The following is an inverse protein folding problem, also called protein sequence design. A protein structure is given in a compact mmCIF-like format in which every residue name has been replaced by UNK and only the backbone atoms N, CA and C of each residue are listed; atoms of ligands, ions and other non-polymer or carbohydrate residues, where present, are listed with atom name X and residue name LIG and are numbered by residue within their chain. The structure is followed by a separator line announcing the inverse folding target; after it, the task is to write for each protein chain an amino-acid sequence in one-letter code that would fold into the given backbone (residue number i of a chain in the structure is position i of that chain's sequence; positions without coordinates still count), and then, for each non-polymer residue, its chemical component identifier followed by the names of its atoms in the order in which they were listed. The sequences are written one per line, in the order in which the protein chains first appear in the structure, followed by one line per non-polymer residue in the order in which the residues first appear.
data_IF_843009427604
#
_entry.id   IF_843009427604
#
_cell.length_a   1.000
_cell.length_b   1.000
_cell.length_c   1.000
_cell.angle_alpha   90.00
_cell.angle_beta   90.00
_cell.angle_gamma   90.00
#
_symmetry.space_group_name_H-M   'P 1'
#
loop_
_entity.id
_entity.type
_entity.pdbx_description
1 polymer ?
#
# COMPACT_ATOMS: atom_id res chain seq x y z
N UNK A 1 -11.87 17.39 1.32
CA UNK A 1 -12.29 16.07 1.82
C UNK A 1 -10.83 14.89 1.82
N UNK A 2 -10.13 14.76 2.45
CA UNK A 2 -8.62 14.12 2.43
C UNK A 2 -9.04 12.48 2.56
N UNK A 3 -8.75 11.99 1.47
CA UNK A 3 -8.95 10.26 1.14
C UNK A 3 -8.05 9.92 1.73
N UNK A 4 -7.70 8.66 2.53
CA UNK A 4 -6.81 7.99 3.17
C UNK A 4 -6.74 7.08 1.92
N UNK A 5 -5.14 7.20 1.30
CA UNK A 5 -5.30 5.71 0.37
C UNK A 5 -5.58 4.12 0.84
N UNK A 6 -5.43 4.03 2.27
CA UNK A 6 -6.02 2.18 3.10
C UNK A 6 -7.52 2.19 2.81
N UNK A 7 -7.91 3.60 2.50
CA UNK A 7 -9.97 3.30 2.69
C UNK A 7 -10.75 3.03 1.46
N UNK A 8 -10.16 3.19 0.18
CA UNK A 8 -10.53 2.59 -1.10
C UNK A 8 -9.16 2.37 -2.09
N UNK A 9 -8.69 0.48 -1.70
CA UNK A 9 -7.53 -0.08 -2.56
C UNK A 9 -8.24 -0.10 -3.82
N UNK A 10 -9.26 -0.17 -4.58
CA UNK A 10 -10.23 -0.60 -5.59
C UNK A 10 -10.39 0.82 -6.23
N UNK A 11 -10.06 1.99 -6.08
CA UNK A 11 -11.10 2.83 -6.76
C UNK A 11 -9.85 3.99 -7.33
N UNK A 12 -8.61 3.96 -7.65
CA UNK A 12 -7.43 5.02 -7.73
C UNK A 12 -6.78 4.78 -9.10
N UNK A 13 -6.99 5.70 -10.10
CA UNK A 13 -5.98 5.15 -11.46
C UNK A 13 -5.06 6.01 -11.36
N UNK A 14 -4.14 5.49 -11.80
CA UNK A 14 -2.80 6.81 -11.98
C UNK A 14 -2.93 7.75 -13.18
N UNK A 15 -2.85 8.72 -13.13
CA UNK A 15 -2.58 9.92 -14.40
C UNK A 15 -1.86 10.99 -14.36
N UNK A 16 -1.11 11.24 -15.37
CA UNK A 16 -0.36 12.49 -15.55
C UNK A 16 -1.05 13.75 -15.36
N UNK A 17 -1.98 13.72 -16.15
CA UNK A 17 -2.88 15.38 -15.52
C UNK A 17 -4.02 14.82 -14.40
N UNK A 18 -3.53 15.45 -13.55
CA UNK A 18 -5.01 16.50 -13.28
C UNK A 18 -6.60 16.53 -13.68
N UNK A 19 -7.24 15.67 -13.98
CA UNK A 19 -8.49 15.82 -14.52
C UNK A 19 -9.21 17.25 -13.84
N UNK A 20 -9.52 17.59 -15.05
CA UNK A 20 -10.66 18.88 -14.51
C UNK A 20 -11.88 18.32 -13.83
N UNK A 21 -11.74 18.85 -12.87
CA UNK A 21 -13.04 18.40 -11.77
C UNK A 21 -12.97 17.15 -10.97
N UNK A 22 -11.79 16.53 -10.72
CA UNK A 22 -11.24 15.53 -9.59
C UNK A 22 -11.57 15.90 -8.51
N UNK A 23 -12.98 15.53 -7.98
CA UNK A 23 -13.28 15.70 -6.10
C UNK A 23 -11.88 15.06 -5.70
N UNK A 24 -11.01 15.38 -5.26
CA UNK A 24 -10.24 15.20 -4.55
C UNK A 24 -8.53 15.02 -4.62
N UNK A 25 -7.57 15.70 -3.55
CA UNK A 25 -6.63 14.94 -3.57
C UNK A 25 -6.32 14.06 -2.69
N UNK A 26 -5.90 12.71 -3.05
CA UNK A 26 -5.46 11.55 -2.43
C UNK A 26 -4.41 11.97 -0.71
N UNK A 27 -4.16 12.17 0.32
CA UNK A 27 -3.40 12.30 0.90
C UNK A 27 -2.77 11.20 1.37
N UNK A 28 -1.56 11.36 1.46
CA UNK A 28 -0.64 10.02 1.62
C UNK A 28 0.43 10.79 2.66
N UNK A 29 0.82 10.07 3.64
CA UNK A 29 1.27 10.14 4.43
C UNK A 29 2.98 9.87 4.26
N UNK A 30 3.61 8.89 3.46
CA UNK A 30 4.60 8.43 3.01
C UNK A 30 5.33 8.60 1.59
N UNK A 31 6.11 8.20 0.81
CA UNK A 31 6.60 7.12 -0.64
C UNK A 31 6.36 5.76 -0.14
N UNK A 32 6.30 5.26 1.27
CA UNK A 32 6.24 3.94 0.98
C UNK A 32 4.69 3.29 1.34
N UNK A 33 3.93 4.09 1.18
CA UNK A 33 2.69 3.78 1.38
C UNK A 33 1.84 4.04 0.07
N UNK A 34 2.38 5.00 -0.72
CA UNK A 34 2.19 4.83 -2.20
C UNK A 34 2.66 3.43 -2.81
N UNK A 35 4.21 3.50 -2.49
CA UNK A 35 4.93 2.29 -3.18
C UNK A 35 4.03 1.01 -3.42
N UNK A 36 3.59 0.41 -1.84
CA UNK A 36 2.83 -0.22 -1.41
C UNK A 36 1.46 -0.14 -2.07
N UNK A 37 0.66 0.84 -2.30
CA UNK A 37 -0.44 1.28 -3.07
C UNK A 37 -0.69 0.70 -4.40
N UNK A 38 0.74 1.30 -4.94
CA UNK A 38 0.79 1.32 -6.63
C UNK A 38 1.13 -0.71 -6.79
N UNK A 39 1.81 -1.12 -5.66
CA UNK A 39 2.16 -2.21 -5.90
C UNK A 39 1.14 -3.54 -5.51
N UNK A 40 0.50 -3.20 -5.18
CA UNK A 40 -0.75 -4.03 -4.27
C UNK A 40 -1.68 -3.99 -6.01
N UNK A 41 -1.46 -2.74 -6.38
CA UNK A 41 -2.85 -2.44 -7.10
C UNK A 41 -2.08 -3.50 -8.84
N UNK A 42 -0.82 -2.79 -9.14
CA UNK A 42 -0.19 -3.33 -10.38
C UNK A 42 0.11 -4.89 -10.39
N UNK A 43 0.22 -5.33 -9.49
CA UNK A 43 0.35 -6.85 -9.23
C UNK A 43 -1.13 -7.62 -9.48
N UNK A 44 -2.35 -6.88 -9.59
CA UNK A 44 -3.79 -7.55 -9.86
C UNK A 44 -3.61 -7.49 -11.24
N UNK A 45 -3.09 -6.20 -11.98
CA UNK A 45 -3.56 -6.13 -13.39
C UNK A 45 -2.77 -5.94 -14.31
N UNK A 46 -1.22 -6.55 -14.20
CA UNK A 46 -0.46 -6.81 -15.25
C UNK A 46 0.20 -5.15 -15.37
N UNK A 47 -0.47 -4.23 -14.72
CA UNK A 47 -0.17 -2.78 -15.34
C UNK A 47 0.91 -1.90 -15.05
N UNK A 48 2.02 -2.61 -14.87
CA UNK A 48 3.32 -2.58 -14.63
C UNK A 48 4.14 -2.51 -16.26
N UNK A 49 3.84 -2.74 -17.05
CA UNK A 49 4.18 -2.30 -18.90
C UNK A 49 3.44 -0.82 -19.20
N UNK A 50 2.39 -0.72 -18.48
CA UNK A 50 1.83 0.38 -18.69
C UNK A 50 2.19 1.87 -18.03
N UNK A 51 2.59 1.17 -16.50
CA UNK A 51 3.42 2.32 -15.41
C UNK A 51 4.99 2.78 -16.03
N UNK A 52 5.31 1.30 -16.40
CA UNK A 52 6.85 1.52 -17.40
C UNK A 52 6.98 2.66 -18.24
N UNK A 53 5.54 2.53 -19.39
CA UNK A 53 5.61 3.24 -20.94
C UNK A 53 5.44 4.66 -20.05
N UNK A 54 4.41 4.63 -19.25
CA UNK A 54 3.86 6.36 -18.70
C UNK A 54 5.24 7.18 -17.97
N UNK A 55 6.08 6.28 -17.43
CA UNK A 55 6.99 7.10 -16.76
C UNK A 55 8.42 7.20 -17.59
N UNK A 56 8.33 6.35 -18.84
CA UNK A 56 9.01 6.97 -20.32
C UNK A 56 9.53 7.73 -21.19
N UNK A 57 7.82 8.17 -21.20
CA UNK A 57 7.41 9.41 -21.79
C UNK A 57 7.35 10.48 -20.66
N UNK A 58 7.49 10.68 -19.82
CA UNK A 58 7.59 11.62 -18.45
C UNK A 58 10.31 11.87 -18.31
N UNK A 59 10.19 11.07 -19.07
CA UNK A 59 11.62 11.05 -19.20
C UNK A 59 12.26 9.87 -18.19
N UNK A 60 11.35 9.20 -17.48
CA UNK A 60 11.82 8.73 -16.71
C UNK A 60 13.06 7.33 -16.64
N UNK A 61 14.75 6.95 -16.43
CA UNK A 61 15.46 6.53 -17.37
C UNK A 61 16.24 5.22 -16.60
N UNK A 62 16.42 4.30 -16.65
CA UNK A 62 16.99 3.44 -16.06
C UNK A 62 16.23 1.96 -15.34
N UNK A 63 14.61 1.96 -15.99
CA UNK A 63 14.19 1.36 -14.97
C UNK A 63 14.00 0.01 -15.53
N UNK A 64 15.09 -0.58 -14.59
CA UNK A 64 15.76 -2.20 -15.34
C UNK A 64 14.43 -2.99 -14.79
N UNK A 65 13.99 -2.80 -13.08
CA UNK A 65 13.54 -4.21 -12.79
C UNK A 65 11.14 -3.17 -12.56
N UNK A 66 10.79 -3.98 -12.30
CA UNK A 66 9.02 -4.02 -11.84
C UNK A 66 9.22 -2.95 -10.68
N UNK A 67 10.22 -3.67 -9.33
CA UNK A 67 10.54 -2.57 -8.23
C UNK A 67 11.11 -1.30 -8.52
N UNK A 68 11.56 -1.36 -9.25
CA UNK A 68 12.34 -0.28 -10.06
C UNK A 68 10.96 1.03 -10.50
N UNK A 69 10.69 0.71 -11.48
CA UNK A 69 9.07 1.08 -11.72
C UNK A 69 7.91 1.49 -10.93
N UNK A 70 8.05 0.88 -9.45
CA UNK A 70 6.96 1.18 -8.63
C UNK A 70 7.44 2.30 -7.30
N UNK A 71 8.94 2.10 -7.30
CA UNK A 71 9.19 3.21 -6.84
C UNK A 71 9.64 4.57 -7.42
N UNK A 72 9.36 4.29 -8.62
CA UNK A 72 9.70 5.97 -9.42
C UNK A 72 8.60 6.35 -9.27
N UNK A 73 7.39 5.41 -9.62
CA UNK A 73 6.27 5.76 -9.45
C UNK A 73 5.75 6.36 -8.38
N UNK A 74 6.04 5.84 -7.32
CA UNK A 74 5.89 6.87 -5.63
C UNK A 74 6.30 7.55 -5.67
N UNK A 75 7.74 7.46 -5.82
CA UNK A 75 8.23 9.36 -5.75
C UNK A 75 7.55 10.65 -6.95
N UNK A 76 7.34 10.37 -8.05
CA UNK A 76 6.88 11.05 -9.14
C UNK A 76 5.46 11.62 -8.33
N UNK A 77 4.22 10.69 -7.91
CA UNK A 77 3.36 10.84 -7.14
C UNK A 77 4.00 11.89 -5.93
N UNK A 78 4.67 11.54 -5.23
CA UNK A 78 5.36 12.43 -3.82
C UNK A 78 5.50 13.78 -4.38
N UNK A 79 6.43 13.88 -5.53
CA UNK A 79 6.53 15.29 -6.29
C UNK A 79 5.58 16.47 -6.79
N UNK A 80 4.30 15.30 -6.84
CA UNK A 80 3.01 15.95 -7.61
C UNK A 80 3.40 16.17 -8.94
N UNK A 81 4.19 15.16 -9.54
CA UNK A 81 4.12 14.55 -11.08
C UNK A 81 3.22 13.83 -11.63
N UNK A 82 2.99 12.84 -10.88
CA UNK A 82 2.07 12.04 -10.82
C UNK A 82 0.38 12.00 -9.78
N UNK A 83 -0.39 11.98 -10.54
CA UNK A 83 -1.98 11.96 -9.37
C UNK A 83 -2.26 10.48 -9.68
N UNK A 84 -2.70 10.12 -8.44
CA UNK A 84 -4.01 9.14 -8.19
C UNK A 84 -5.43 9.50 -8.08
N UNK A 85 -6.32 9.43 -8.64
CA UNK A 85 -7.45 10.10 -9.72
C UNK A 85 -8.27 8.94 -8.65
N UNK A 86 -9.69 9.05 -7.98
CA UNK A 86 -10.11 8.35 -8.02
C UNK A 86 -11.23 8.51 -8.86
N UNK A 87 -11.59 7.08 -9.65
CA UNK A 87 -12.18 6.99 -11.12
C UNK A 87 -13.46 6.64 -10.54
N UNK A 88 -14.57 7.29 -10.68
CA UNK A 88 -16.28 6.08 -11.10
C UNK A 88 -15.67 4.94 -11.54
N UNK A 89 -15.66 3.74 -10.99
CA UNK A 89 -15.57 2.49 -12.15
C UNK A 89 -16.84 3.34 -12.96
N UNK A 90 -16.35 3.06 -14.22
CA UNK A 90 -17.09 2.93 -15.23
C UNK A 90 -17.22 1.69 -15.37
N UNK A 91 -18.35 0.98 -15.28
CA UNK A 91 -18.56 -0.59 -15.34
C UNK A 91 -18.56 -0.86 -16.89
N UNK A 92 -17.25 -1.63 -16.60
CA UNK A 92 -16.59 -2.54 -17.88
C UNK A 92 -17.54 -2.53 -19.01
N UNK A 93 -18.81 -1.95 -19.54
CA UNK A 93 -19.44 -2.08 -20.61
C UNK A 93 -17.91 -2.37 -21.45
N UNK A 94 -17.54 -3.84 -21.31
CA UNK A 94 -16.87 -4.86 -22.37
C UNK A 94 -17.37 -3.87 -23.97
N UNK A 95 -16.23 -3.46 -24.90
CA UNK A 95 -16.51 -2.82 -25.78
C UNK A 95 -16.94 -4.19 -26.99
N UNK A 96 -18.02 -4.52 -26.73
CA UNK A 96 -18.53 -5.24 -27.92
C UNK A 96 -18.21 -5.08 -29.17
N UNK A 97 -17.41 -5.72 -29.98
CA UNK A 97 -17.05 -5.69 -31.44
C UNK A 97 -18.31 -5.68 -32.12
N UNK A 98 -18.76 -4.32 -32.28
CA UNK A 98 -20.21 -3.73 -33.14
C UNK A 98 -20.32 -4.02 -34.02
N UNK A 99 -20.29 -5.43 -35.02
CA UNK A 99 -20.10 -5.60 -36.16
C UNK A 99 -21.60 -5.15 -36.36
N UNK A 100 -21.71 -3.23 -37.49
CA UNK A 100 -22.37 -2.71 -38.02
C UNK A 100 -23.64 -3.16 -38.98
N UNK A 101 -23.75 -4.28 -38.89
CA UNK A 101 -25.18 -4.93 -39.85
C UNK A 101 -26.09 -5.76 -39.33
N UNK A 102 -26.76 -5.80 -38.15
CA UNK A 102 -28.02 -6.51 -38.01
C UNK A 102 -28.80 -6.10 -37.13
N UNK A 103 -30.12 -5.70 -37.69
CA UNK A 103 -31.14 -5.16 -37.52
C UNK A 103 -32.49 -5.86 -36.44
N UNK A 104 -32.82 -5.12 -35.18
CA UNK A 104 -33.03 -5.40 -33.83
C UNK A 104 -33.99 -6.79 -33.97
N UNK A 105 -33.83 -7.70 -32.67
CA UNK A 105 -34.67 -8.69 -32.52
C UNK A 105 -35.01 -8.69 -31.00
N UNK A 106 -36.26 -8.31 -30.55
CA UNK A 106 -36.39 -8.63 -29.14
C UNK A 106 -36.44 -10.28 -29.29
N UNK A 107 -36.26 -11.06 -28.48
CA UNK A 107 -36.84 -11.00 -26.39
C UNK A 107 -35.93 -11.41 -25.33
N UNK A 108 -36.67 -11.73 -24.48
CA UNK A 108 -37.20 -12.37 -23.16
C UNK A 108 -36.19 -12.56 -22.51
N UNK A 109 -36.02 -11.72 -20.87
CA UNK A 109 -35.02 -12.25 -19.48
C UNK A 109 -35.96 -13.65 -19.46
N UNK A 110 -34.46 -14.67 -18.96
CA UNK A 110 -35.01 -15.45 -18.34
C UNK A 110 -35.07 -15.14 -16.88
N UNK A 111 -36.43 -15.58 -16.27
CA UNK A 111 -36.90 -15.53 -15.02
C UNK A 111 -36.08 -16.45 -14.19
N UNK A 112 -35.25 -15.85 -13.16
CA UNK A 112 -34.28 -16.91 -12.20
C UNK A 112 -34.93 -16.92 -11.26
N UNK A 113 -34.96 -18.80 -10.68
CA UNK A 113 -35.66 -19.00 -9.71
C UNK A 113 -34.87 -18.19 -8.35
N UNK A 114 -35.88 -18.06 -7.72
CA UNK A 114 -36.06 -17.54 -6.29
C UNK A 114 -35.17 -18.41 -5.19
N UNK A 115 -33.89 -17.46 -4.98
CA UNK A 115 -32.89 -17.64 -3.89
C UNK A 115 -33.51 -17.73 -3.07
N UNK A 116 -33.73 -18.50 -1.92
CA UNK A 116 -34.22 -18.40 -0.64
C UNK A 116 -33.06 -17.66 0.60
N UNK A 117 -33.76 -16.94 1.28
CA UNK A 117 -33.06 -15.95 2.38
C UNK A 117 -32.21 -16.90 2.84
N UNK A 118 -30.91 -16.05 3.42
CA UNK A 118 -30.23 -16.90 4.39
C UNK A 118 -30.87 -17.11 6.03
N UNK A 119 -30.38 -18.35 6.55
CA UNK A 119 -30.97 -18.32 8.08
C UNK A 119 -29.87 -17.08 9.03
N UNK A 120 -30.67 -16.42 10.16
CA UNK A 120 -30.59 -16.13 10.83
C UNK A 120 -29.32 -16.37 11.74
N UNK A 121 -28.17 -15.07 11.91
CA UNK A 121 -27.22 -15.25 12.59
C UNK A 121 -27.62 -15.28 14.21
N UNK A 122 -26.76 -16.10 14.95
CA UNK A 122 -27.12 -16.42 16.42
C UNK A 122 -26.15 -14.27 16.86
N UNK A 123 -27.25 -14.37 17.80
CA UNK A 123 -26.82 -13.08 18.30
C UNK A 123 -25.43 -12.79 19.06
N UNK A 124 -25.12 -11.46 19.16
CA UNK A 124 -23.45 -12.04 19.72
C UNK A 124 -23.72 -12.35 20.98
N UNK A 125 -22.49 -13.24 21.56
CA UNK A 125 -22.48 -13.20 22.66
C UNK A 125 -22.06 -12.09 23.82
N UNK A 126 -22.76 -11.76 24.59
CA UNK A 126 -22.33 -10.76 25.31
C UNK A 126 -21.09 -11.23 26.35
N UNK A 127 -19.54 -10.01 25.79
CA UNK A 127 -19.02 -10.36 26.59
C UNK A 127 -19.20 -9.67 28.31
N UNK A 128 -19.03 -10.62 29.11
CA UNK A 128 -18.54 -10.38 30.47
C UNK A 128 -18.65 -8.91 30.94
N UNK A 129 -18.97 -8.19 31.43
CA UNK A 129 -18.95 -7.44 32.01
C UNK A 129 -17.63 -7.70 32.83
N UNK A 130 -16.50 -6.90 32.40
CA UNK A 130 -15.55 -7.02 33.13
C UNK A 130 -15.47 -5.54 33.91
N UNK A 131 -16.15 -5.19 35.64
CA UNK A 131 -16.12 -4.35 36.35
C UNK A 131 -14.94 -3.26 35.95
N UNK A 132 -14.97 -2.20 35.03
CA UNK A 132 -14.13 -0.69 34.89
C UNK A 132 -13.95 -0.30 36.06
N UNK A 133 -12.67 0.26 36.67
CA UNK A 133 -12.69 1.35 37.30
C UNK A 133 -12.78 2.54 36.86
N UNK A 134 -13.12 3.55 37.55
CA UNK A 134 -13.58 5.11 37.23
C UNK A 134 -12.52 5.39 37.09
N UNK A 135 -12.91 6.39 35.97
CA UNK A 135 -11.92 7.51 35.07
C UNK A 135 -11.66 7.98 35.11
N UNK A 136 -9.95 8.48 35.89
CA UNK A 136 -9.15 9.13 35.93
C UNK A 136 -8.90 10.22 35.24
N UNK A 137 -8.70 11.70 35.30
CA UNK A 137 -8.56 12.54 34.38
C UNK A 137 -7.31 12.41 33.42
N UNK A 138 -8.01 12.22 32.32
CA UNK A 138 -6.60 11.92 31.30
C UNK A 138 -5.50 12.77 30.54
N UNK A 139 -5.24 13.62 31.35
CA UNK A 139 -4.05 14.30 30.87
C UNK A 139 -2.52 13.81 31.69
N UNK A 140 -2.90 12.33 31.74
CA UNK A 140 -1.60 11.47 31.96
C UNK A 140 -0.70 10.87 30.80
N UNK A 141 -2.06 10.33 29.78
CA UNK A 141 -2.11 9.38 28.77
C UNK A 141 -0.80 10.13 27.83
N UNK A 142 -1.58 11.51 27.60
CA UNK A 142 -0.64 11.92 25.92
C UNK A 142 0.89 12.15 26.61
N UNK A 143 1.18 12.35 27.98
CA UNK A 143 2.50 12.85 28.07
C UNK A 143 3.40 11.05 28.36
N UNK A 144 3.06 10.27 28.48
CA UNK A 144 3.24 8.67 28.75
C UNK A 144 3.39 7.86 27.27
N UNK A 145 2.55 8.97 26.29
CA UNK A 145 2.74 8.31 24.64
C UNK A 145 4.75 9.29 24.08
N UNK A 146 4.33 10.63 24.29
CA UNK A 146 5.61 11.09 24.11
C UNK A 146 7.10 10.62 24.69
N UNK A 147 6.82 10.19 26.16
CA UNK A 147 8.25 9.92 26.27
C UNK A 147 7.81 7.82 26.59
N UNK A 148 7.10 7.55 26.09
CA UNK A 148 7.45 5.91 25.17
C UNK A 148 7.92 6.06 23.89
N UNK A 149 7.49 7.33 22.79
CA UNK A 149 8.14 7.39 21.61
C UNK A 149 10.08 7.74 21.68
N UNK A 150 9.90 8.77 22.73
CA UNK A 150 11.21 8.82 22.99
C UNK A 150 12.39 7.72 23.33
N UNK A 151 11.60 7.13 23.91
CA UNK A 151 12.53 5.83 24.45
C UNK A 151 12.50 4.75 23.08
N UNK A 152 12.00 4.72 22.39
CA UNK A 152 11.98 3.63 21.36
C UNK A 152 12.67 4.49 20.01
N UNK A 153 12.74 5.79 20.11
CA UNK A 153 13.65 6.42 19.54
C UNK A 153 15.24 6.24 19.54
N UNK A 154 15.61 6.35 21.04
CA UNK A 154 16.70 6.22 21.76
C UNK A 154 16.88 4.69 21.46
N UNK A 155 16.73 3.77 21.63
CA UNK A 155 16.55 2.62 21.33
C UNK A 155 16.99 2.28 19.98
N UNK A 156 16.15 2.94 18.97
CA UNK A 156 16.46 2.61 17.71
C UNK A 156 18.06 3.03 16.75
N UNK A 157 18.48 4.39 17.85
CA UNK A 157 20.01 4.65 17.52
C UNK A 157 20.55 4.10 18.01
N UNK A 158 20.54 3.25 19.46
CA UNK A 158 21.94 2.18 20.10
C UNK A 158 21.95 1.00 19.40
N UNK A 159 20.59 0.84 18.62
CA UNK A 159 20.55 -0.53 17.83
C UNK A 159 20.50 -1.59 18.55
N UNK A 160 19.86 -1.52 20.11
CA UNK A 160 19.76 -2.47 21.02
C UNK A 160 18.14 -3.17 20.11
N UNK A 161 18.48 -4.85 19.99
CA UNK A 161 17.45 -5.48 18.78
C UNK A 161 16.40 -5.60 20.15
N UNK A 162 14.91 -5.35 19.47
CA UNK A 162 14.01 -5.46 19.92
C UNK A 162 13.36 -6.86 20.04
N UNK A 163 14.25 -7.88 19.04
CA UNK A 163 13.92 -9.48 19.19
C UNK A 163 14.95 -10.11 18.86
N UNK A 164 14.80 -11.47 19.33
CA UNK A 164 15.46 -12.78 19.81
C UNK A 164 16.31 -12.60 18.16
N UNK A 165 15.46 -12.33 17.06
CA UNK A 165 15.40 -12.63 15.07
C UNK A 165 16.85 -11.61 15.22
N UNK A 166 16.55 -10.39 15.95
CA UNK A 166 17.56 -9.12 15.51
C UNK A 166 18.51 -9.41 16.19
N UNK A 167 18.77 -10.09 16.93
CA UNK A 167 20.01 -10.21 18.19
C UNK A 167 20.83 -11.00 17.28
N UNK A 168 20.03 -11.94 17.12
CA UNK A 168 21.11 -13.30 15.97
C UNK A 168 21.50 -12.76 14.83
N UNK A 169 21.02 -11.40 14.29
CA UNK A 169 21.28 -10.89 12.83
C UNK A 169 22.52 -10.30 13.47
N UNK A 170 22.42 -9.45 14.66
CA UNK A 170 23.72 -8.45 14.62
C UNK A 170 24.72 -9.89 15.04
N UNK A 171 24.44 -10.60 15.88
CA UNK A 171 25.41 -11.79 16.31
C UNK A 171 26.25 -12.02 14.87
N UNK A 172 25.51 -12.57 13.93
CA UNK A 172 26.29 -13.21 12.61
C UNK A 172 26.65 -12.43 11.64
N UNK A 173 26.15 -10.75 12.27
CA UNK A 173 27.03 -9.47 11.41
C UNK A 173 28.76 -9.57 12.15
N UNK A 174 28.34 -9.48 13.17
CA UNK A 174 29.77 -9.33 13.77
C UNK A 174 30.78 -10.53 13.33
N UNK A 175 30.01 -11.87 13.56
CA UNK A 175 31.47 -13.15 13.50
C UNK A 175 31.43 -12.92 11.46
N UNK A 176 30.95 -12.22 10.70
CA UNK A 176 31.09 -12.02 9.80
C UNK A 176 32.13 -10.71 9.45
N UNK A 177 32.48 -9.85 9.83
CA UNK A 177 33.10 -8.64 9.83
C UNK A 177 34.26 -9.10 10.51
N UNK A 178 34.71 -10.03 11.57
CA UNK A 178 35.95 -10.39 11.79
C UNK A 178 36.31 -11.38 10.87
N UNK A 179 35.86 -12.26 10.54
CA UNK A 179 36.40 -13.19 9.74
C UNK A 179 36.79 -12.13 8.32
N UNK A 180 36.27 -11.29 8.11
CA UNK A 180 36.59 -10.31 6.54
C UNK A 180 37.85 -9.66 6.87
N UNK A 181 37.91 -9.07 8.50
CA UNK A 181 39.34 -8.63 8.92
C UNK A 181 40.36 -9.69 9.09
N UNK A 182 40.35 -10.60 9.48
CA UNK A 182 40.86 -11.67 9.73
C UNK A 182 41.71 -12.32 8.25
N UNK A 183 40.93 -12.63 7.01
CA UNK A 183 41.26 -12.58 5.78
C UNK A 183 41.96 -10.83 5.10
N UNK A 184 41.83 -9.95 5.50
CA UNK A 184 42.44 -8.63 4.98
C UNK A 184 43.62 -8.60 5.55
N UNK A 185 43.81 -9.33 6.91
CA UNK A 185 45.38 -9.11 7.28
C UNK A 185 46.01 -10.26 6.74
N UNK A 186 45.57 -11.31 6.27
CA UNK A 186 46.61 -12.28 5.47
C UNK A 186 46.84 -11.75 3.83
N UNK A 187 46.30 -11.10 3.53
CA UNK A 187 46.66 -10.38 2.11
C UNK A 187 47.20 -9.50 2.21
N UNK A 188 47.49 -8.55 3.79
CA UNK A 188 48.69 -7.42 3.50
C UNK A 188 50.27 -8.73 3.63
N UNK A 189 50.39 -9.85 4.67
CA UNK A 189 51.74 -10.05 4.86
C UNK A 189 52.03 -10.94 3.39
N UNK A 190 51.92 -11.07 2.21
CA UNK A 190 52.19 -12.19 1.09
C UNK A 190 52.26 -10.99 0.14
#
# INVERSE_FOLDING_TARGET
MNVCLSDHPDRLELSIFRARGAYGSVAHGSAQEVYRYIKARTSRIGAAAELREMLARQGARNLRSDEDVLREAASQVMLGRLFLLLGEQRPAVSPGTGDPDAPPAPPERPKRPGVSPPPPLPPPRKAAATEAPPPEPEMTAALAQDVQAAALEEAARDGTPFCEVCEKAKAAKAAKAEEHAAAADTRAAA
#
